data_IF_271846978926
#
_entry.id   IF_271846978926
#
_cell.length_a   1.000
_cell.length_b   1.000
_cell.length_c   1.000
_cell.angle_alpha   90.00
_cell.angle_beta   90.00
_cell.angle_gamma   90.00
#
_symmetry.space_group_name_H-M   'P 1'
#
loop_
_entity.id
_entity.type
_entity.pdbx_description
1 polymer ?
#
# COMPACT_ATOMS: atom_id res chain seq x y z
N UNK A 1 42.35 -60.42 23.18
CA UNK A 1 40.49 -60.38 22.92
C UNK A 1 39.70 -59.15 23.62
N UNK A 2 39.46 -58.78 22.35
CA UNK A 2 38.73 -57.81 22.59
C UNK A 2 37.17 -58.25 23.16
N UNK A 3 36.36 -57.67 24.33
CA UNK A 3 35.53 -57.99 24.63
C UNK A 3 34.29 -57.84 23.63
N UNK A 4 33.79 -58.57 23.26
CA UNK A 4 32.74 -58.24 22.51
C UNK A 4 31.15 -57.43 23.05
N UNK A 5 31.28 -57.17 24.68
CA UNK A 5 30.05 -56.51 25.05
C UNK A 5 30.32 -55.17 24.94
N UNK A 6 31.94 -54.48 25.05
CA UNK A 6 32.09 -53.28 25.03
C UNK A 6 31.89 -52.54 23.85
N UNK A 7 32.44 -53.76 22.39
CA UNK A 7 32.36 -53.31 21.02
C UNK A 7 30.99 -53.41 20.60
N UNK A 8 29.58 -53.99 21.21
CA UNK A 8 28.01 -53.86 20.90
C UNK A 8 27.66 -52.44 21.71
N UNK A 9 28.47 -52.20 22.89
CA UNK A 9 28.03 -50.83 23.87
C UNK A 9 28.28 -49.18 22.66
N UNK A 10 29.94 -49.39 22.26
CA UNK A 10 30.09 -48.16 21.07
C UNK A 10 29.29 -48.18 20.03
N UNK A 11 28.65 -49.55 19.00
CA UNK A 11 27.92 -49.45 18.05
C UNK A 11 26.77 -49.06 18.03
N UNK A 12 26.45 -48.91 19.58
CA UNK A 12 24.84 -48.62 19.77
C UNK A 12 24.73 -47.09 19.94
N UNK A 13 25.85 -46.56 20.69
CA UNK A 13 25.95 -45.14 20.75
C UNK A 13 26.22 -44.57 19.54
N UNK A 14 27.27 -44.88 18.47
CA UNK A 14 27.60 -44.68 17.43
C UNK A 14 26.22 -44.48 16.25
N UNK A 15 25.52 -45.80 16.19
CA UNK A 15 24.43 -45.18 16.22
C UNK A 15 23.03 -44.17 16.17
N UNK A 16 23.06 -44.08 17.49
CA UNK A 16 22.05 -43.28 18.44
C UNK A 16 22.73 -41.75 17.82
N UNK A 17 23.79 -41.16 17.62
CA UNK A 17 24.59 -40.21 17.46
C UNK A 17 24.63 -39.85 16.13
N UNK A 18 24.65 -40.96 15.16
CA UNK A 18 24.12 -40.98 13.52
C UNK A 18 22.92 -40.60 13.49
N UNK A 19 21.89 -41.73 14.48
CA UNK A 19 20.18 -41.15 13.94
C UNK A 19 20.18 -39.86 14.75
N UNK A 20 20.74 -39.25 15.59
CA UNK A 20 20.42 -37.17 15.90
C UNK A 20 20.67 -36.55 15.19
N UNK A 21 21.82 -36.80 14.51
CA UNK A 21 22.55 -36.03 13.49
C UNK A 21 21.68 -36.26 12.10
N UNK A 22 20.87 -36.89 11.47
CA UNK A 22 20.19 -37.24 10.92
C UNK A 22 18.65 -36.27 10.71
N UNK A 23 18.03 -36.33 11.91
CA UNK A 23 16.99 -36.01 12.25
C UNK A 23 17.60 -34.50 12.20
N UNK A 24 18.17 -34.09 12.76
CA UNK A 24 19.16 -32.26 12.93
C UNK A 24 19.25 -32.11 11.49
N UNK A 25 19.41 -33.13 10.53
CA UNK A 25 19.71 -31.98 9.21
C UNK A 25 18.23 -32.20 8.62
N UNK A 26 17.64 -33.24 8.76
CA UNK A 26 15.72 -33.19 8.25
C UNK A 26 15.16 -32.12 8.77
N UNK A 27 15.58 -31.63 10.18
CA UNK A 27 14.67 -30.58 10.68
C UNK A 27 15.75 -29.01 10.32
N UNK A 28 16.95 -28.81 10.17
CA UNK A 28 17.41 -28.23 9.62
C UNK A 28 16.94 -27.88 7.90
N UNK A 29 17.07 -29.02 7.22
CA UNK A 29 16.47 -29.29 6.00
C UNK A 29 14.89 -28.06 5.86
N UNK A 30 14.49 -28.77 6.70
CA UNK A 30 12.52 -28.34 6.56
C UNK A 30 13.04 -27.13 7.02
N UNK A 31 13.65 -26.34 8.01
CA UNK A 31 13.42 -25.40 8.17
C UNK A 31 13.87 -23.95 7.13
N UNK A 32 15.40 -24.60 6.59
CA UNK A 32 15.81 -23.99 5.21
C UNK A 32 14.95 -23.83 3.86
N UNK A 33 14.09 -24.82 3.85
CA UNK A 33 13.33 -24.92 2.43
C UNK A 33 11.93 -23.91 3.01
N UNK A 34 11.34 -24.03 4.51
CA UNK A 34 10.52 -23.18 4.37
C UNK A 34 10.87 -21.92 4.29
N UNK A 35 12.21 -21.48 5.11
CA UNK A 35 12.37 -19.76 4.70
C UNK A 35 12.81 -19.38 3.04
N UNK A 36 13.53 -20.37 2.11
CA UNK A 36 13.66 -20.25 1.06
C UNK A 36 12.14 -20.20 0.43
N UNK A 37 11.42 -21.22 0.78
CA UNK A 37 9.69 -20.67 0.03
C UNK A 37 8.94 -19.83 0.46
N UNK A 38 9.03 -18.46 1.62
CA UNK A 38 8.77 -17.60 2.02
C UNK A 38 9.45 -17.09 1.55
N UNK A 39 10.96 -16.50 1.18
CA UNK A 39 11.61 -15.79 1.20
C UNK A 39 11.35 -15.34 -0.93
N UNK A 40 10.97 -16.50 -1.56
CA UNK A 40 11.32 -16.94 -3.06
C UNK A 40 9.58 -16.62 -3.30
N UNK A 41 8.41 -16.89 -2.10
CA UNK A 41 7.29 -16.28 -2.63
C UNK A 41 7.42 -14.79 -2.09
N UNK A 42 7.94 -14.42 -1.32
CA UNK A 42 7.87 -12.54 -0.94
C UNK A 42 8.63 -12.06 -2.42
N UNK A 43 9.54 -12.63 -3.09
CA UNK A 43 10.23 -11.87 -4.15
C UNK A 43 8.95 -11.96 -5.39
N UNK A 44 8.44 -12.73 -5.74
CA UNK A 44 7.53 -13.05 -6.28
C UNK A 44 6.52 -12.32 -6.32
N UNK A 45 5.56 -11.95 -5.20
CA UNK A 45 5.07 -10.83 -4.62
C UNK A 45 5.22 -9.86 -5.33
N UNK A 46 6.33 -9.41 -4.56
CA UNK A 46 7.41 -8.03 -4.83
C UNK A 46 7.14 -7.69 -6.45
N UNK A 47 7.47 -8.54 -7.49
CA UNK A 47 7.91 -8.13 -8.55
C UNK A 47 6.18 -8.59 -9.05
N UNK A 48 5.01 -9.05 -8.97
CA UNK A 48 3.49 -9.07 -9.18
C UNK A 48 3.03 -8.13 -8.60
N UNK A 49 3.47 -7.17 -7.71
CA UNK A 49 3.10 -5.87 -6.97
C UNK A 49 3.29 -5.01 -8.03
N UNK A 50 5.00 -4.93 -7.90
CA UNK A 50 5.83 -3.60 -9.39
C UNK A 50 4.73 -3.43 -10.18
N UNK A 51 4.49 -4.54 -10.95
CA UNK A 51 4.18 -4.75 -11.94
C UNK A 51 2.43 -4.03 -12.32
N UNK A 52 1.87 -4.71 -11.49
CA UNK A 52 0.49 -3.78 -10.73
C UNK A 52 0.35 -2.26 -11.00
N UNK A 53 1.06 -2.11 -9.89
CA UNK A 53 1.38 -0.87 -9.71
C UNK A 53 2.25 -0.08 -10.98
N UNK A 54 2.75 -0.54 -11.67
CA UNK A 54 2.99 -0.25 -13.28
C UNK A 54 1.69 -0.03 -14.44
N UNK A 55 1.43 -1.08 -13.88
CA UNK A 55 -0.31 -0.60 -15.00
C UNK A 55 -0.94 0.26 -14.14
N UNK A 56 -1.27 0.25 -13.05
CA UNK A 56 -2.23 1.14 -12.42
C UNK A 56 -1.48 2.89 -12.90
N UNK A 57 -0.50 3.08 -13.14
CA UNK A 57 -0.02 4.40 -13.85
C UNK A 57 0.13 4.33 -14.89
N UNK A 58 -0.42 3.26 -15.73
CA UNK A 58 -0.80 3.72 -16.95
C UNK A 58 -1.74 5.26 -17.73
N UNK A 59 -1.19 5.43 -19.08
CA UNK A 59 -2.35 6.26 -19.56
C UNK A 59 -3.76 5.02 -19.90
N UNK A 60 -3.87 4.38 -20.13
CA UNK A 60 -4.63 3.72 -20.40
C UNK A 60 -5.74 2.61 -19.61
N UNK A 61 -6.55 3.60 -19.40
CA UNK A 61 -7.96 3.41 -18.46
C UNK A 61 -8.16 1.96 -17.90
N UNK A 62 -8.36 1.05 -19.10
CA UNK A 62 -8.15 -0.46 -18.68
C UNK A 62 -7.09 -1.08 -17.83
N UNK A 63 -5.78 -0.68 -18.65
CA UNK A 63 -4.51 -1.27 -18.21
C UNK A 63 -4.46 -0.49 -16.81
N UNK A 64 -4.92 0.94 -16.73
CA UNK A 64 -4.56 1.16 -15.02
C UNK A 64 -5.98 0.52 -14.02
N UNK A 65 -7.32 0.12 -14.52
CA UNK A 65 -7.91 -0.15 -13.90
C UNK A 65 -7.72 -2.15 -13.60
N UNK A 66 -7.02 -2.42 -14.67
CA UNK A 66 -6.30 -3.97 -13.89
C UNK A 66 -5.25 -4.00 -13.44
N UNK A 67 -4.41 -3.07 -13.48
CA UNK A 67 -3.54 -2.64 -12.48
C UNK A 67 -3.86 -2.63 -11.07
N UNK A 68 -5.20 -2.02 -10.32
CA UNK A 68 -5.82 -1.53 -9.14
C UNK A 68 -6.49 -2.94 -8.95
N UNK A 69 -7.15 -3.95 -9.82
CA UNK A 69 -7.74 -5.15 -9.20
C UNK A 69 -6.30 -6.30 -8.97
N UNK A 70 -5.05 -5.89 -9.77
CA UNK A 70 -3.52 -6.55 -8.93
C UNK A 70 -3.87 -6.54 -7.75
N UNK A 71 -3.71 -5.06 -7.77
CA UNK A 71 -3.09 -4.28 -6.51
C UNK A 71 -3.83 -4.94 -5.44
N UNK A 72 -5.44 -4.85 -5.45
CA UNK A 72 -6.20 -5.63 -4.52
C UNK A 72 -6.26 -7.29 -3.96
N UNK A 73 -5.97 -7.84 -4.79
CA UNK A 73 -5.74 -9.49 -5.09
C UNK A 73 -4.28 -9.77 -4.36
N UNK A 74 -3.18 -8.83 -5.04
CA UNK A 74 -2.34 -9.29 -3.82
C UNK A 74 -2.07 -8.97 -1.96
N UNK A 75 -3.05 -7.64 -2.00
CA UNK A 75 -3.16 -7.14 -1.09
C UNK A 75 -4.34 -7.90 0.12
N UNK A 76 -5.20 -8.66 -0.79
CA UNK A 76 -5.93 -9.73 0.17
C UNK A 76 -5.19 -10.64 0.17
N UNK A 77 -4.16 -11.92 -0.30
CA UNK A 77 -3.35 -12.93 0.02
C UNK A 77 -3.15 -13.03 1.80
N UNK A 78 -3.88 -14.64 2.08
CA UNK A 78 -4.01 -14.49 3.08
C UNK A 78 -2.54 -14.29 4.16
N UNK A 79 -1.32 -14.50 3.57
CA UNK A 79 0.09 -14.64 4.05
C UNK A 79 0.61 -12.66 4.65
N UNK A 80 -0.45 -12.09 3.85
CA UNK A 80 0.22 -10.72 3.52
C UNK A 80 -0.05 -10.26 4.84
N UNK A 81 1.07 -9.19 4.92
CA UNK A 81 1.54 -8.55 6.51
C UNK A 81 0.32 -7.28 6.61
N UNK A 82 0.41 -6.78 7.79
CA UNK A 82 -0.35 -5.32 7.65
C UNK A 82 0.53 -4.13 7.43
N UNK A 83 1.68 -4.25 6.94
CA UNK A 83 2.76 -3.34 6.46
C UNK A 83 2.83 -3.29 4.99
N UNK A 84 2.41 -4.41 4.42
CA UNK A 84 2.27 -4.54 2.97
C UNK A 84 0.87 -3.53 3.02
N UNK A 85 -0.24 -4.27 3.70
CA UNK A 85 -1.36 -3.52 3.10
C UNK A 85 -1.01 -2.13 3.28
N UNK A 86 -0.53 -1.56 4.29
CA UNK A 86 0.13 -0.27 4.57
C UNK A 86 0.77 0.16 3.27
N UNK A 87 1.77 -0.16 2.86
CA UNK A 87 2.34 0.17 1.90
C UNK A 87 1.52 -0.06 0.45
N UNK A 88 0.63 -0.37 -0.03
CA UNK A 88 -0.18 -0.57 -0.60
C UNK A 88 -1.48 0.89 -0.54
N UNK A 89 -1.64 1.26 0.27
CA UNK A 89 -2.66 2.09 1.07
C UNK A 89 -2.66 3.23 0.69
N UNK A 90 -0.42 3.43 0.99
CA UNK A 90 0.09 4.58 0.99
C UNK A 90 0.37 5.10 -0.65
N UNK A 91 0.58 4.01 -1.46
CA UNK A 91 0.83 4.29 -2.91
C UNK A 91 -1.07 4.65 -3.78
N UNK A 92 -1.65 3.82 -3.41
CA UNK A 92 -3.41 4.20 -3.06
C UNK A 92 -3.36 5.36 -2.58
N UNK A 93 -3.10 6.48 -2.36
CA UNK A 93 -3.46 7.48 -1.94
C UNK A 93 -1.98 8.97 -3.04
N UNK A 94 -1.60 8.27 -3.64
CA UNK A 94 -0.90 9.14 -4.11
C UNK A 94 -1.65 8.76 -5.98
N UNK A 95 -2.08 8.08 -5.96
CA UNK A 95 -2.89 8.18 -7.57
C UNK A 95 -4.12 9.43 -7.65
N UNK A 96 -3.79 9.99 -8.30
CA UNK A 96 -4.92 11.45 -9.20
C UNK A 96 -5.45 10.96 -9.99
N UNK A 97 -7.01 11.55 -10.56
CA UNK A 97 -7.85 11.90 -11.68
C UNK A 97 -8.53 10.65 -11.22
N UNK A 98 -7.83 9.88 -12.64
CA UNK A 98 -8.87 9.22 -13.65
C UNK A 98 -9.53 7.49 -12.81
N UNK A 99 -8.54 7.73 -12.03
CA UNK A 99 -8.30 6.39 -11.38
C UNK A 99 -8.10 6.41 -9.54
N UNK A 100 -8.98 8.04 -9.62
CA UNK A 100 -8.83 8.25 -8.05
C UNK A 100 -10.16 7.60 -6.99
N UNK A 101 -11.35 7.72 -8.20
CA UNK A 101 -12.23 7.12 -7.21
C UNK A 101 -12.45 5.16 -7.35
N UNK A 102 -12.06 4.77 -8.25
CA UNK A 102 -11.85 3.60 -7.81
C UNK A 102 -10.78 3.27 -6.85
N UNK A 103 -9.57 4.07 -6.92
CA UNK A 103 -8.32 3.92 -5.99
C UNK A 103 -8.71 4.40 -4.76
N UNK A 104 -9.85 4.92 -4.37
CA UNK A 104 -10.69 5.71 -3.32
C UNK A 104 -10.93 4.11 -2.33
N UNK A 105 -11.94 3.76 -3.12
CA UNK A 105 -12.91 2.57 -2.84
C UNK A 105 -12.14 1.51 -2.59
N UNK A 106 -10.81 1.09 -2.98
CA UNK A 106 -10.03 -0.17 -2.88
C UNK A 106 -8.77 0.71 -1.50
N UNK A 107 -8.89 2.06 -1.58
CA UNK A 107 -8.09 2.19 -0.43
C UNK A 107 -8.98 1.86 0.71
N UNK A 108 -10.41 1.94 1.04
CA UNK A 108 -11.21 1.83 1.25
C UNK A 108 -11.42 0.44 1.87
N UNK A 109 -11.46 -0.69 1.30
CA UNK A 109 -11.47 -1.85 1.03
C UNK A 109 -10.21 -2.67 1.85
N UNK A 110 -9.15 -2.04 1.36
CA UNK A 110 -8.20 -2.82 1.98
C UNK A 110 -7.55 -2.11 3.48
N UNK A 111 -7.85 -0.93 4.07
CA UNK A 111 -7.69 -0.02 5.17
C UNK A 111 -8.41 -0.94 6.22
N UNK A 112 -10.03 -1.54 5.26
CA UNK A 112 -10.77 -2.57 6.62
C UNK A 112 -9.70 -3.62 6.77
N UNK A 113 -9.51 -4.41 5.79
CA UNK A 113 -8.52 -5.60 6.33
C UNK A 113 -7.09 -5.46 7.28
N UNK A 114 -7.33 -4.06 7.49
CA UNK A 114 -5.58 -3.78 8.43
C UNK A 114 -5.90 -3.92 9.88
N UNK A 115 -5.40 -4.72 10.17
CA UNK A 115 -5.63 -5.56 11.64
C UNK A 115 -5.01 -4.38 12.57
N UNK A 116 -3.63 -4.00 12.90
CA UNK A 116 -3.38 -3.31 13.43
C UNK A 116 -4.39 -1.75 13.71
N UNK A 117 -4.92 -1.49 14.50
CA UNK A 117 -5.57 -0.60 15.22
C UNK A 117 -4.65 0.67 14.96
N UNK A 118 -3.59 1.11 15.19
CA UNK A 118 -2.86 2.00 15.78
C UNK A 118 -2.66 2.47 13.89
N UNK A 119 -2.04 1.83 13.14
CA UNK A 119 -1.61 1.95 11.71
C UNK A 119 -3.05 2.27 11.51
N UNK A 120 -4.32 1.63 11.12
CA UNK A 120 -5.38 1.81 10.56
C UNK A 120 -5.93 3.25 10.77
N UNK A 121 -5.79 3.88 12.46
CA UNK A 121 -5.47 5.32 12.39
C UNK A 121 -5.04 6.26 12.01
N UNK A 122 -3.67 5.80 11.81
CA UNK A 122 -2.69 6.92 11.04
C UNK A 122 -3.29 7.25 9.63
N UNK A 123 -3.34 5.94 8.61
CA UNK A 123 -3.56 5.89 7.65
C UNK A 123 -5.03 6.03 6.77
N UNK A 124 -5.88 6.22 8.02
CA UNK A 124 -7.16 6.64 8.06
C UNK A 124 -7.05 8.37 7.52
N UNK A 125 -5.98 8.67 8.51
CA UNK A 125 -5.62 10.38 8.41
C UNK A 125 -4.90 10.97 7.04
N UNK A 126 -4.10 10.05 6.42
CA UNK A 126 -3.38 10.04 5.17
C UNK A 126 -4.81 9.71 4.23
N UNK A 127 -5.76 10.64 4.04
CA UNK A 127 -6.63 10.67 2.90
C UNK A 127 -6.80 10.93 1.61
N UNK A 128 -6.38 9.79 0.86
CA UNK A 128 -6.49 10.22 -1.07
C UNK A 128 -7.59 11.03 -1.23
N UNK A 129 -7.20 12.09 -1.92
CA UNK A 129 -7.95 13.73 -1.96
C UNK A 129 -9.09 13.95 -1.94
N UNK A 130 -9.40 14.39 -0.58
CA UNK A 130 -10.79 14.96 -0.41
C UNK A 130 -11.19 16.09 -1.29
N UNK A 131 -12.47 15.90 -1.86
CA UNK A 131 -13.55 16.64 -3.30
C UNK A 131 -13.33 17.92 -2.14
N UNK A 132 -12.31 19.03 -2.10
CA UNK A 132 -12.46 20.19 -1.85
C UNK A 132 -13.55 21.29 -2.27
N UNK A 133 -13.93 21.98 -1.44
CA UNK A 133 -15.38 22.84 -1.21
C UNK A 133 -14.46 24.42 -1.77
N UNK A 134 -14.70 24.75 -3.51
CA UNK A 134 -14.64 26.27 -3.70
C UNK A 134 -15.78 27.10 -3.19
N UNK A 135 -14.93 27.96 -2.12
CA UNK A 135 -15.36 29.08 -1.69
C UNK A 135 -15.62 30.64 -2.51
N UNK A 136 -15.87 31.24 -2.89
CA UNK A 136 -15.76 32.21 -3.13
C UNK A 136 -15.94 33.81 -2.33
N UNK A 137 -15.32 34.59 -1.77
CA UNK A 137 -15.52 35.98 -0.93
C UNK A 137 -14.60 37.15 -1.19
N UNK A 138 -15.49 38.27 -0.94
CA UNK A 138 -14.49 39.14 -1.04
C UNK A 138 -13.74 40.06 0.60
N UNK A 139 -12.40 39.94 0.00
CA UNK A 139 -11.70 40.67 1.11
C UNK A 139 -12.13 41.89 1.66
N UNK A 140 -11.07 42.24 2.69
CA UNK A 140 -11.03 43.24 3.51
C UNK A 140 -10.33 44.38 2.81
N UNK A 141 -10.00 44.26 1.33
CA UNK A 141 -9.24 45.14 0.39
C UNK A 141 -10.17 45.76 -0.57
N UNK A 142 -11.13 44.62 -0.86
CA UNK A 142 -12.52 44.94 -1.54
C UNK A 142 -12.49 44.09 -2.97
N UNK A 143 -11.60 43.39 -3.07
CA UNK A 143 -11.50 42.46 -4.09
C UNK A 143 -11.61 40.72 -3.73
N UNK A 144 -12.12 40.58 -4.79
CA UNK A 144 -12.65 39.07 -5.30
C UNK A 144 -11.82 38.59 -5.06
N UNK A 145 -11.39 37.11 -3.97
CA UNK A 145 -10.92 35.38 -3.65
C UNK A 145 -11.42 34.60 -4.05
N UNK A 146 -11.13 33.44 -4.37
CA UNK A 146 -11.47 31.78 -3.94
C UNK A 146 -10.63 31.19 -3.25
N UNK A 147 -11.42 30.52 -2.39
CA UNK A 147 -10.42 29.17 -1.41
C UNK A 147 -11.19 27.95 -1.74
N UNK A 148 -9.66 27.05 -1.74
CA UNK A 148 -10.37 25.51 -1.86
C UNK A 148 -10.04 25.35 -0.52
N UNK A 149 -11.15 24.26 0.28
CA UNK A 149 -11.03 24.20 1.05
C UNK A 149 -11.30 22.30 1.43
N UNK A 150 -10.82 21.47 2.22
CA UNK A 150 -10.38 19.98 2.02
C UNK A 150 -12.07 19.87 2.96
N UNK A 151 -12.47 18.36 2.90
CA UNK A 151 -13.24 17.66 3.86
C UNK A 151 -13.33 17.89 5.30
N UNK A 152 -11.82 18.06 5.92
CA UNK A 152 -11.42 17.95 7.30
C UNK A 152 -11.49 19.31 7.52
N UNK A 153 -11.67 20.29 6.85
CA UNK A 153 -11.53 21.87 6.94
C UNK A 153 -10.36 22.86 6.74
N UNK A 154 -9.21 22.12 6.23
CA UNK A 154 -8.23 22.75 5.97
C UNK A 154 -8.11 23.68 4.66
N UNK A 155 -7.33 24.95 4.25
CA UNK A 155 -7.58 25.70 3.27
C UNK A 155 -6.56 25.05 2.52
N UNK A 156 -6.35 24.48 1.10
CA UNK A 156 -5.80 23.86 0.28
C UNK A 156 -5.54 25.10 -0.86
N UNK A 157 -5.96 25.72 -0.86
CA UNK A 157 -5.36 26.53 -1.54
C UNK A 157 -6.30 27.98 -2.10
N UNK A 158 -5.78 29.34 -2.17
CA UNK A 158 -6.29 31.04 -2.51
C UNK A 158 -5.61 31.26 -3.54
N UNK A 159 -6.42 31.93 -4.08
CA UNK A 159 -6.25 32.73 -5.11
C UNK A 159 -5.90 34.20 -4.57
N UNK A 160 -5.06 34.77 -6.08
CA UNK A 160 -5.12 36.03 -5.81
C UNK A 160 -6.18 36.59 -6.09
N UNK A 161 -6.01 38.07 -5.61
CA UNK A 161 -6.99 39.27 -5.56
C UNK A 161 -7.31 39.42 -6.87
N UNK A 162 -8.80 39.54 -7.07
CA UNK A 162 -9.23 39.62 -8.48
C UNK A 162 -10.09 41.25 -8.35
N UNK A 163 -10.57 42.18 -8.88
CA UNK A 163 -10.49 43.24 -9.41
C UNK A 163 -12.43 43.17 -9.22
N UNK A 164 -12.94 41.94 -9.75
CA UNK A 164 -14.04 41.66 -10.08
C UNK A 164 -14.38 40.58 -10.33
N UNK A 165 -16.10 40.28 -9.26
CA UNK A 165 -16.58 38.79 -8.84
C UNK A 165 -16.43 37.89 -10.56
N UNK A 166 -16.92 38.07 -11.42
CA UNK A 166 -16.36 37.96 -12.86
C UNK A 166 -14.92 36.85 -12.98
N UNK A 167 -14.02 37.84 -12.79
CA UNK A 167 -12.66 37.41 -13.11
C UNK A 167 -12.43 36.19 -12.39
N UNK A 168 -12.63 37.11 -10.57
CA UNK A 168 -12.61 35.40 -9.75
C UNK A 168 -13.24 33.69 -10.29
N UNK A 169 -14.70 34.00 -10.58
CA UNK A 169 -15.25 33.57 -11.39
C UNK A 169 -14.92 32.52 -12.06
N UNK A 170 -14.29 33.19 -13.14
CA UNK A 170 -13.11 32.22 -14.29
C UNK A 170 -11.95 31.65 -14.16
N UNK A 171 -10.91 32.51 -12.73
CA UNK A 171 -10.24 32.08 -12.55
C UNK A 171 -10.35 30.84 -11.50
N UNK A 172 -11.62 30.46 -10.62
CA UNK A 172 -12.48 29.32 -9.93
C UNK A 172 -12.44 28.48 -11.06
N UNK A 173 -12.99 28.77 -12.05
CA UNK A 173 -13.57 27.85 -12.83
C UNK A 173 -12.43 26.75 -13.63
N UNK A 174 -11.15 28.14 -14.02
CA UNK A 174 -10.18 27.36 -14.06
C UNK A 174 -9.04 26.42 -13.62
N UNK A 175 -9.05 27.25 -11.94
CA UNK A 175 -8.67 25.90 -11.01
C UNK A 175 -9.58 25.00 -10.34
N UNK A 176 -10.56 24.90 -11.30
CA UNK A 176 -11.44 23.43 -10.98
C UNK A 176 -11.26 23.08 -12.08
N UNK A 177 -11.15 23.50 -13.39
CA UNK A 177 -10.32 22.43 -14.12
C UNK A 177 -9.02 21.88 -13.86
N UNK A 178 -7.92 22.47 -13.70
CA UNK A 178 -6.80 22.21 -13.34
C UNK A 178 -6.78 21.13 -12.22
N UNK A 179 -7.16 21.69 -10.84
CA UNK A 179 -7.34 20.87 -9.45
C UNK A 179 -8.43 19.71 -9.99
N UNK A 180 -9.29 19.56 -10.88
CA UNK A 180 -10.27 18.82 -11.12
C UNK A 180 -9.52 17.60 -12.29
N UNK A 181 -8.43 18.03 -13.27
CA UNK A 181 -7.21 17.34 -14.09
C UNK A 181 -6.10 17.28 -13.12
N UNK A 182 -6.01 17.10 -11.48
CA UNK A 182 -4.88 17.42 -10.81
C UNK A 182 -5.12 15.81 -9.94
#
# INVERSE_FOLDING_TARGET
MTDPTATLLAAVIAAAVAGLGLVWSVISFAITRRTQRATDARQEWSRRFEHAHALALSTDLKEAATGLKLIEALASEKWVTDEDRATALSILSSFTHAIQAPAAELRATILADVTNPAVAAELAKVTAGAKGRFELYRDGAGDYRWRLKAADGQFLAVSEGHATERAALNSMELARRELGNV
#
